data_IF_867475917942
#
_entry.id   IF_867475917942
#
_cell.length_a   1.000
_cell.length_b   1.000
_cell.length_c   1.000
_cell.angle_alpha   90.00
_cell.angle_beta   90.00
_cell.angle_gamma   90.00
#
_symmetry.space_group_name_H-M   'P 1'
#
loop_
_entity.id
_entity.type
_entity.pdbx_description
1 polymer ?
#
# COMPACT_ATOMS: atom_id res chain seq x y z
N UNK A 1 -29.82 21.00 13.02
CA UNK A 1 -31.59 21.38 12.91
C UNK A 1 -31.37 20.15 12.54
N UNK A 2 -32.71 19.18 13.34
CA UNK A 2 -33.33 18.18 13.84
C UNK A 2 -34.20 18.00 12.14
N UNK A 3 -34.13 17.08 11.76
CA UNK A 3 -35.81 17.25 11.13
C UNK A 3 -37.25 16.43 12.05
N UNK A 4 -38.08 17.16 11.48
CA UNK A 4 -39.28 16.74 12.24
C UNK A 4 -40.01 15.50 11.46
N UNK A 5 -40.10 14.93 12.06
CA UNK A 5 -41.21 13.58 11.52
C UNK A 5 -42.44 13.90 11.98
N UNK A 6 -43.58 14.28 10.60
CA UNK A 6 -44.86 13.91 10.50
C UNK A 6 -45.35 12.60 10.40
N UNK A 7 -46.24 12.40 11.07
CA UNK A 7 -47.20 11.49 10.83
C UNK A 7 -48.40 11.21 9.74
N UNK A 8 -47.82 10.48 8.38
CA UNK A 8 -49.37 9.92 8.13
C UNK A 8 -50.18 9.20 8.83
N UNK A 9 -51.33 8.88 8.64
CA UNK A 9 -52.51 8.05 9.09
C UNK A 9 -52.70 6.56 8.63
N UNK A 10 -53.43 5.79 9.68
CA UNK A 10 -53.25 5.03 9.76
C UNK A 10 -53.68 3.66 8.79
N UNK A 11 -53.02 2.72 8.57
CA UNK A 11 -52.92 1.73 7.60
C UNK A 11 -52.44 1.51 6.86
N UNK A 12 -50.91 2.39 6.43
CA UNK A 12 -50.24 2.23 5.25
C UNK A 12 -48.83 2.05 5.73
N UNK A 13 -47.73 1.03 5.96
CA UNK A 13 -46.31 1.39 5.92
C UNK A 13 -45.74 2.31 5.20
N UNK A 14 -44.52 2.56 6.13
CA UNK A 14 -43.94 4.20 5.22
C UNK A 14 -43.35 3.73 3.84
N UNK A 15 -44.17 4.69 2.86
CA UNK A 15 -43.96 4.92 1.63
C UNK A 15 -42.47 5.50 1.62
N UNK A 16 -41.53 5.05 1.21
CA UNK A 16 -40.39 5.86 0.58
C UNK A 16 -40.64 6.27 -0.43
N UNK A 17 -40.81 7.30 -0.86
CA UNK A 17 -40.91 8.62 -1.98
C UNK A 17 -39.98 8.72 -2.44
N UNK A 18 -39.11 7.75 -3.50
CA UNK A 18 -38.95 8.08 -4.68
C UNK A 18 -37.76 8.87 -5.19
N UNK A 19 -36.91 8.67 -4.36
CA UNK A 19 -35.08 8.38 -4.91
C UNK A 19 -34.19 7.10 -4.34
N UNK A 20 -35.00 6.41 -3.54
CA UNK A 20 -34.15 5.24 -3.50
C UNK A 20 -33.97 3.77 -4.60
N UNK A 21 -35.87 3.76 -4.76
CA UNK A 21 -35.89 2.80 -5.37
C UNK A 21 -35.59 2.62 -7.39
N UNK A 22 -35.06 3.44 -7.80
CA UNK A 22 -34.74 4.19 -9.16
C UNK A 22 -33.08 3.60 -9.00
N UNK A 23 -32.33 3.32 -7.22
CA UNK A 23 -30.91 2.87 -7.47
C UNK A 23 -31.18 1.35 -7.18
N UNK A 24 -31.88 0.78 -6.63
CA UNK A 24 -32.08 -0.96 -6.87
C UNK A 24 -31.68 -1.12 -8.62
N UNK A 25 -32.77 -1.24 -9.29
CA UNK A 25 -33.10 -1.31 -10.84
C UNK A 25 -31.85 -1.42 -11.60
N UNK A 26 -30.68 -0.07 -11.18
CA UNK A 26 -29.24 0.37 -11.47
C UNK A 26 -28.32 -0.65 -11.27
N UNK A 27 -28.57 -1.11 -10.28
CA UNK A 27 -27.76 -2.32 -9.85
C UNK A 27 -27.16 -2.98 -10.32
N UNK A 28 -28.54 -4.13 -10.42
CA UNK A 28 -28.76 -5.30 -11.28
C UNK A 28 -28.64 -5.44 -12.50
N UNK A 29 -28.90 -3.96 -13.46
CA UNK A 29 -28.34 -3.83 -14.77
C UNK A 29 -26.70 -3.33 -14.92
N UNK A 30 -26.35 -3.42 -14.05
CA UNK A 30 -24.72 -3.12 -14.15
C UNK A 30 -24.14 -4.10 -13.78
N UNK A 31 -24.75 -5.50 -13.22
CA UNK A 31 -24.12 -6.74 -13.39
C UNK A 31 -23.79 -7.48 -14.42
N UNK A 32 -25.02 -7.26 -15.44
CA UNK A 32 -25.14 -7.94 -17.00
C UNK A 32 -24.52 -7.25 -17.90
N UNK A 33 -23.17 -6.76 -17.88
CA UNK A 33 -22.59 -5.79 -18.97
C UNK A 33 -21.25 -6.88 -19.53
N UNK A 34 -21.31 -7.75 -20.61
CA UNK A 34 -20.30 -8.44 -20.85
C UNK A 34 -19.56 -7.79 -21.72
N UNK A 35 -18.44 -7.24 -20.67
CA UNK A 35 -17.80 -6.11 -21.09
C UNK A 35 -16.99 -4.99 -20.23
N UNK A 36 -18.30 -4.94 -19.00
CA UNK A 36 -18.30 -3.27 -18.77
C UNK A 36 -17.28 -2.68 -17.49
N UNK A 37 -16.00 -3.58 -17.00
CA UNK A 37 -14.83 -3.20 -16.45
C UNK A 37 -13.43 -2.71 -17.32
N UNK A 38 -13.79 -2.63 -18.58
CA UNK A 38 -12.75 -2.70 -19.18
C UNK A 38 -12.54 -1.43 -20.05
N UNK A 39 -14.11 -0.41 -19.55
CA UNK A 39 -14.04 1.15 -20.33
C UNK A 39 -14.44 2.07 -19.32
N UNK A 40 -14.19 1.11 -17.66
CA UNK A 40 -14.90 2.55 -16.79
C UNK A 40 -13.78 3.02 -16.48
N UNK A 41 -12.22 2.19 -16.01
CA UNK A 41 -11.37 2.76 -15.41
C UNK A 41 -9.89 2.59 -16.64
N UNK A 42 -9.70 3.66 -17.28
CA UNK A 42 -8.53 3.77 -18.03
C UNK A 42 -7.15 2.83 -17.90
N UNK A 43 -7.30 2.62 -16.46
CA UNK A 43 -6.11 2.34 -15.15
C UNK A 43 -6.73 0.46 -15.07
N UNK A 44 -7.28 0.16 -15.59
CA UNK A 44 -7.68 -1.35 -15.11
C UNK A 44 -7.00 -2.04 -16.23
N UNK A 45 -5.90 -3.05 -15.59
CA UNK A 45 -5.22 -3.85 -16.37
C UNK A 45 -5.69 -5.34 -17.12
N UNK A 46 -6.23 -4.99 -18.49
CA UNK A 46 -6.24 -6.36 -18.58
C UNK A 46 -6.05 -7.97 -17.76
N UNK A 47 -6.60 -8.68 -18.18
CA UNK A 47 -6.24 -10.13 -17.54
C UNK A 47 -5.15 -10.65 -18.14
N UNK A 48 -4.70 -10.57 -19.07
CA UNK A 48 -3.17 -11.00 -19.22
C UNK A 48 -2.20 -9.92 -18.70
N UNK A 49 -2.48 -8.98 -18.80
CA UNK A 49 -1.70 -7.87 -18.31
C UNK A 49 -1.34 -7.93 -16.66
N UNK A 50 -2.23 -8.50 -16.21
CA UNK A 50 -2.52 -8.35 -14.46
C UNK A 50 -1.73 -9.60 -14.24
N UNK A 51 -1.69 -10.96 -15.06
CA UNK A 51 -1.40 -12.30 -14.90
C UNK A 51 0.31 -12.51 -15.28
N UNK A 52 0.69 -11.05 -16.26
CA UNK A 52 1.96 -10.76 -16.36
C UNK A 52 2.88 -9.46 -15.81
N UNK A 53 1.81 -8.98 -14.85
CA UNK A 53 2.36 -8.51 -13.98
C UNK A 53 2.42 -8.85 -12.62
N UNK A 54 2.00 -10.20 -12.48
CA UNK A 54 2.24 -11.47 -11.09
C UNK A 54 3.63 -11.72 -11.24
N UNK A 55 3.81 -12.37 -12.52
CA UNK A 55 5.05 -12.85 -12.85
C UNK A 55 5.71 -11.66 -12.29
N UNK A 56 5.92 -10.94 -13.34
CA UNK A 56 7.15 -9.55 -12.89
C UNK A 56 7.38 -9.43 -11.78
N UNK A 57 5.99 -8.94 -10.90
CA UNK A 57 6.27 -8.38 -9.61
C UNK A 57 6.78 -9.93 -8.28
N UNK A 58 6.35 -11.21 -8.84
CA UNK A 58 7.04 -11.85 -7.68
C UNK A 58 8.50 -12.42 -8.53
N UNK A 59 8.55 -12.61 -9.76
CA UNK A 59 10.01 -12.49 -9.87
C UNK A 59 11.15 -11.46 -9.50
N UNK A 60 10.58 -10.48 -9.60
CA UNK A 60 11.20 -9.11 -8.94
C UNK A 60 11.40 -9.13 -7.72
N UNK A 61 10.33 -9.82 -6.86
CA UNK A 61 10.28 -10.07 -5.02
C UNK A 61 11.71 -10.97 -4.48
N UNK A 62 11.70 -12.24 -5.66
CA UNK A 62 12.81 -13.34 -5.25
C UNK A 62 14.19 -12.13 -5.62
N UNK A 63 14.27 -12.07 -7.03
CA UNK A 63 15.54 -11.13 -7.23
C UNK A 63 16.28 -10.50 -5.96
N UNK A 64 15.22 -9.13 -5.61
CA UNK A 64 15.25 -8.43 -4.73
C UNK A 64 15.39 -9.20 -3.53
N UNK A 65 14.95 -10.21 -2.78
CA UNK A 65 15.68 -10.95 -1.26
C UNK A 65 16.75 -11.75 -1.55
N UNK A 66 17.37 -12.53 -2.74
CA UNK A 66 18.35 -13.03 -3.24
C UNK A 66 19.42 -12.13 -3.16
N UNK A 67 19.16 -10.88 -3.61
CA UNK A 67 19.93 -9.33 -3.42
C UNK A 67 20.64 -9.17 -1.65
N UNK A 68 19.23 -9.01 -0.95
CA UNK A 68 19.62 -8.66 0.08
C UNK A 68 20.13 -9.65 0.95
N UNK A 69 19.43 -10.89 0.66
CA UNK A 69 20.54 -11.86 1.72
C UNK A 69 21.91 -12.61 1.43
N UNK A 70 22.41 -12.07 -0.09
CA UNK A 70 23.96 -11.86 -0.22
C UNK A 70 24.87 -10.81 -0.52
N UNK A 71 24.13 -9.72 0.15
CA UNK A 71 24.90 -8.12 0.19
C UNK A 71 24.66 -7.41 1.36
N UNK A 72 25.38 -8.53 2.31
CA UNK A 72 26.13 -8.26 4.03
C UNK A 72 25.57 -6.19 3.99
N UNK A 73 26.45 -5.34 3.02
CA UNK A 73 26.58 -4.15 3.33
C UNK A 73 24.57 -3.62 3.34
N UNK A 74 24.06 -4.16 2.81
CA UNK A 74 22.43 -3.54 2.92
C UNK A 74 22.02 -4.06 4.37
N UNK A 75 22.73 -5.26 4.95
CA UNK A 75 22.02 -5.89 6.33
C UNK A 75 22.66 -4.64 7.08
N UNK A 76 23.92 -4.07 6.98
CA UNK A 76 24.52 -3.59 8.21
C UNK A 76 23.77 -2.04 7.80
N UNK A 77 23.59 -1.60 6.59
CA UNK A 77 22.98 0.27 6.79
C UNK A 77 21.18 -0.06 7.37
N UNK A 78 20.56 -0.57 7.00
CA UNK A 78 19.20 -1.13 7.29
C UNK A 78 19.68 -1.21 9.15
N UNK A 79 20.36 -2.08 9.16
CA UNK A 79 20.07 -2.50 10.96
C UNK A 79 20.69 -1.29 11.62
N UNK A 80 21.55 -0.41 11.06
CA UNK A 80 22.18 0.94 11.55
C UNK A 80 21.22 2.17 11.50
N UNK A 81 20.59 2.22 10.96
CA UNK A 81 19.27 2.88 10.71
C UNK A 81 18.72 2.56 12.21
N UNK A 82 18.30 1.30 12.24
CA UNK A 82 17.37 0.75 13.10
C UNK A 82 17.51 1.01 14.87
N UNK A 83 18.68 1.31 14.31
CA UNK A 83 19.73 1.34 15.82
C UNK A 83 19.67 2.61 16.26
N UNK A 84 19.16 3.82 15.35
CA UNK A 84 18.90 5.09 15.92
C UNK A 84 18.12 5.32 16.36
N UNK A 85 16.79 4.12 16.34
CA UNK A 85 15.26 5.02 16.87
C UNK A 85 14.80 4.33 18.33
N UNK A 86 15.13 5.72 19.09
CA UNK A 86 14.55 4.60 20.65
C UNK A 86 12.93 4.26 20.67
N UNK A 87 12.88 3.79 21.32
CA UNK A 87 11.76 3.22 21.79
C UNK A 87 10.71 4.36 21.67
N UNK A 88 9.44 4.17 20.87
CA UNK A 88 8.29 5.32 21.11
C UNK A 88 8.17 6.83 20.32
N UNK A 89 9.15 6.20 19.04
CA UNK A 89 8.86 7.71 17.96
C UNK A 89 7.44 7.60 17.18
N UNK A 90 6.67 8.81 17.16
CA UNK A 90 5.98 9.03 15.98
C UNK A 90 6.59 9.23 14.83
N UNK A 91 5.69 9.22 13.78
CA UNK A 91 5.78 8.91 12.26
C UNK A 91 6.45 10.68 12.16
N UNK A 92 6.92 11.64 12.56
CA UNK A 92 7.05 12.66 12.14
C UNK A 92 8.89 12.41 12.00
N UNK A 93 9.05 11.70 13.08
CA UNK A 93 10.44 11.23 13.51
C UNK A 93 11.07 10.68 12.07
N UNK A 94 10.24 9.71 11.40
CA UNK A 94 10.87 8.80 10.41
C UNK A 94 11.25 10.14 9.54
N UNK A 95 10.55 11.26 8.92
CA UNK A 95 10.72 11.81 8.18
C UNK A 95 11.86 12.70 7.85
N UNK A 96 12.52 13.06 9.15
CA UNK A 96 13.81 14.06 9.82
C UNK A 96 15.13 12.62 9.38
N UNK A 97 14.79 10.98 10.30
CA UNK A 97 16.06 10.98 10.33
C UNK A 97 16.35 9.90 8.82
N UNK A 98 15.33 9.67 8.03
CA UNK A 98 15.99 8.88 6.96
C UNK A 98 16.71 9.84 6.21
N UNK A 99 16.20 11.14 5.98
CA UNK A 99 17.47 12.10 5.26
C UNK A 99 18.74 11.88 5.82
N UNK A 100 19.17 12.68 7.12
CA UNK A 100 19.97 12.53 7.42
C UNK A 100 20.64 11.30 7.86
N UNK A 101 20.49 9.94 7.63
CA UNK A 101 21.56 9.14 7.88
C UNK A 101 21.37 8.93 6.45
N UNK A 102 20.77 8.55 5.55
CA UNK A 102 20.88 8.29 4.39
C UNK A 102 21.59 8.97 3.36
N UNK A 103 21.89 10.14 3.69
CA UNK A 103 22.38 11.30 3.08
C UNK A 103 23.29 11.72 3.94
N UNK A 104 24.18 10.82 4.66
CA UNK A 104 25.45 11.36 5.35
C UNK A 104 26.53 10.89 4.28
N UNK A 105 27.86 11.70 3.96
CA UNK A 105 28.58 11.23 3.32
C UNK A 105 29.36 10.32 3.93
N UNK A 106 29.61 10.50 4.74
CA UNK A 106 30.53 9.56 5.48
C UNK A 106 29.87 7.72 5.86
N UNK A 107 28.26 7.92 5.62
CA UNK A 107 27.35 6.33 6.05
C UNK A 107 28.48 5.25 5.01
N UNK A 108 28.90 5.49 3.36
CA UNK A 108 29.29 4.47 2.59
C UNK A 108 31.00 3.85 3.39
N UNK A 109 31.44 4.81 4.09
CA UNK A 109 33.05 4.29 4.46
C UNK A 109 33.00 3.74 5.70
N UNK A 110 31.61 4.01 6.88
CA UNK A 110 31.38 3.27 8.06
C UNK A 110 30.93 1.85 7.65
N UNK A 111 30.02 1.86 6.61
CA UNK A 111 29.55 0.62 5.97
C UNK A 111 30.93 -0.40 5.90
N UNK A 112 31.94 0.10 5.01
CA UNK A 112 32.70 -0.34 4.51
C UNK A 112 33.98 -0.88 5.18
N UNK A 113 34.08 -0.03 6.62
CA UNK A 113 34.77 -0.32 7.73
C UNK A 113 34.09 -1.71 8.27
N UNK A 114 32.62 -1.64 8.16
CA UNK A 114 32.05 -2.86 9.33
C UNK A 114 31.94 -4.42 8.23
N UNK A 115 31.98 -3.98 6.93
CA UNK A 115 32.27 -5.03 6.57
C UNK A 115 33.50 -5.81 6.71
N UNK A 116 34.67 -4.89 6.21
CA UNK A 116 35.82 -5.51 6.65
C UNK A 116 36.56 -6.14 8.29
N UNK A 117 35.50 -6.03 9.43
CA UNK A 117 35.64 -5.50 10.34
C UNK A 117 34.98 -7.53 10.52
N UNK A 118 33.86 -7.66 10.13
CA UNK A 118 33.40 -8.78 10.29
C UNK A 118 33.66 -9.95 9.55
N UNK A 119 34.03 -9.84 8.11
CA UNK A 119 35.36 -10.87 7.32
C UNK A 119 36.73 -11.34 8.17
N UNK A 120 36.62 -10.02 9.24
CA UNK A 120 38.12 -10.60 9.64
C UNK A 120 37.80 -11.70 11.10
N UNK A 121 36.46 -11.56 11.54
CA UNK A 121 36.32 -12.03 12.66
C UNK A 121 35.08 -13.41 11.80
N UNK A 122 35.01 -13.94 11.19
CA UNK A 122 34.53 -15.06 10.53
C UNK A 122 35.54 -16.04 10.35
#
# INVERSE_FOLDING_TARGET
PRPLLERAGPGRGWVLTSRASRRLDDRDKMATLPGGIQGLYPEALSPEQLEKLRGFKIQTRITNEKYLRTHKEVELLISGFFSLFPLGLDDFFFLILIPDYFTDPRLPNKIHMQLIKEKKAA
#
